data_IF_500936044702
#
_entry.id   IF_500936044702
#
_cell.length_a   1.000
_cell.length_b   1.000
_cell.length_c   1.000
_cell.angle_alpha   90.00
_cell.angle_beta   90.00
_cell.angle_gamma   90.00
#
_symmetry.space_group_name_H-M   'P 1'
#
loop_
_entity.id
_entity.type
_entity.pdbx_description
1 polymer ?
#
# COMPACT_ATOMS: atom_id res chain seq x y z
N UNK A 1 21.26 -0.77 -7.03
CA UNK A 1 21.24 -1.63 -6.01
C UNK A 1 20.49 -1.54 -5.14
N UNK A 2 20.02 -2.85 -4.29
CA UNK A 2 19.02 -2.50 -3.00
C UNK A 2 19.82 -1.68 -1.73
N UNK A 3 19.07 -0.37 -1.70
CA UNK A 3 19.37 0.12 -0.03
C UNK A 3 19.17 -0.21 1.12
N UNK A 4 19.47 -1.43 1.97
CA UNK A 4 19.01 -1.82 2.96
C UNK A 4 18.72 -1.22 3.90
N UNK A 5 19.41 -0.19 4.84
CA UNK A 5 18.95 0.41 5.19
C UNK A 5 17.60 0.70 5.17
N UNK A 6 17.45 2.05 3.95
CA UNK A 6 16.38 2.07 3.74
C UNK A 6 15.02 1.41 3.51
N UNK A 7 15.35 0.11 3.36
CA UNK A 7 13.87 -0.96 3.60
C UNK A 7 13.77 -1.32 4.89
N UNK A 8 15.07 -1.16 5.62
CA UNK A 8 14.46 -1.52 7.44
C UNK A 8 13.85 -0.72 7.88
N UNK A 9 14.17 0.80 7.37
CA UNK A 9 13.33 1.82 7.62
C UNK A 9 11.75 1.64 7.54
N UNK A 10 12.03 1.29 6.31
CA UNK A 10 10.38 2.04 5.46
C UNK A 10 9.30 0.44 6.66
N UNK A 11 10.29 -0.42 6.15
CA UNK A 11 9.31 -1.62 6.95
C UNK A 11 8.84 -1.48 8.15
N UNK A 12 9.99 -0.76 9.74
CA UNK A 12 9.63 -0.28 10.52
C UNK A 12 8.42 0.99 10.34
N UNK A 13 8.71 1.90 9.63
CA UNK A 13 7.60 2.62 9.59
C UNK A 13 6.35 2.22 9.34
N UNK A 14 5.83 1.36 8.68
CA UNK A 14 4.95 0.41 8.35
C UNK A 14 4.50 -0.46 9.41
N UNK A 15 4.85 -1.11 10.30
CA UNK A 15 4.73 -1.78 11.47
C UNK A 15 4.03 -0.80 12.58
N UNK A 16 4.30 0.20 12.73
CA UNK A 16 3.84 1.17 13.36
C UNK A 16 2.56 2.05 13.00
N UNK A 17 2.02 1.34 11.98
CA UNK A 17 0.68 1.83 11.90
C UNK A 17 -0.22 0.79 11.64
N UNK A 18 -1.19 0.82 12.60
CA UNK A 18 -2.51 0.00 12.93
C UNK A 18 -3.03 0.02 11.27
N UNK A 19 -3.28 -1.48 11.11
CA UNK A 19 -3.99 -1.81 9.50
C UNK A 19 -4.39 -3.39 10.06
N UNK A 20 -5.61 -3.45 11.04
CA UNK A 20 -7.01 -4.24 11.40
C UNK A 20 -7.33 -4.64 9.96
N UNK A 21 -7.56 -6.26 9.65
CA UNK A 21 -8.20 -6.37 8.87
C UNK A 21 -9.60 -5.58 8.70
N UNK A 22 -10.08 -4.79 7.73
CA UNK A 22 -11.44 -3.74 7.76
C UNK A 22 -11.18 -2.43 7.93
N UNK A 23 -9.82 -2.19 8.97
CA UNK A 23 -9.40 -0.61 9.36
C UNK A 23 -8.13 -0.41 8.65
N UNK A 24 -8.24 -0.52 7.31
CA UNK A 24 -7.05 -0.39 6.39
C UNK A 24 -6.42 1.41 6.35
N UNK A 25 -7.36 2.10 6.71
CA UNK A 25 -7.63 3.33 6.46
C UNK A 25 -6.80 4.32 6.53
N UNK A 26 -5.45 3.97 7.50
CA UNK A 26 -4.61 5.20 7.54
C UNK A 26 -3.23 4.02 6.99
N UNK A 27 -3.17 3.19 6.73
CA UNK A 27 -1.84 2.66 5.78
C UNK A 27 -2.21 3.23 4.70
N UNK A 28 -3.12 3.00 4.43
CA UNK A 28 -3.97 3.17 2.71
C UNK A 28 -3.50 4.67 2.62
N UNK A 29 -3.99 5.46 3.79
CA UNK A 29 -3.59 7.00 3.38
C UNK A 29 -1.57 7.03 3.21
N UNK A 30 -1.06 6.39 4.00
CA UNK A 30 0.44 6.42 4.52
C UNK A 30 0.60 5.95 2.94
N UNK A 31 0.44 4.89 2.49
CA UNK A 31 0.85 4.37 1.14
C UNK A 31 0.59 5.42 -0.30
N UNK A 32 -0.55 5.47 -0.17
CA UNK A 32 -1.32 6.94 -1.13
C UNK A 32 -0.45 7.83 -1.40
N UNK A 33 -0.14 8.46 -0.23
CA UNK A 33 0.59 9.98 -0.18
C UNK A 33 2.24 9.22 -0.74
N UNK A 34 2.35 8.32 0.13
CA UNK A 34 3.98 8.01 -0.64
C UNK A 34 4.06 7.93 -2.07
N UNK A 35 3.52 7.23 -2.78
CA UNK A 35 3.30 7.26 -4.33
C UNK A 35 3.15 8.39 -4.76
N UNK A 36 2.12 9.14 -4.49
CA UNK A 36 2.09 10.68 -4.93
C UNK A 36 3.23 11.37 -4.60
N UNK A 37 3.79 11.37 -3.47
CA UNK A 37 5.31 11.85 -3.48
C UNK A 37 6.31 11.62 -4.50
N UNK A 38 6.19 10.17 -4.83
CA UNK A 38 6.96 9.80 -6.08
C UNK A 38 6.88 10.52 -7.60
N UNK A 39 5.50 11.01 -7.86
CA UNK A 39 4.61 11.30 -8.89
C UNK A 39 4.13 10.35 -9.59
N UNK A 40 3.82 9.17 -9.02
CA UNK A 40 3.28 8.02 -9.58
C UNK A 40 1.83 8.34 -9.39
N UNK A 41 0.98 8.17 -10.58
CA UNK A 41 -1.10 8.18 -9.75
C UNK A 41 -1.28 6.99 -9.47
N UNK A 42 -2.17 6.63 -8.81
CA UNK A 42 -2.66 5.53 -7.86
C UNK A 42 -4.40 6.02 -8.06
N UNK A 43 -5.15 4.81 -7.39
CA UNK A 43 -6.90 4.79 -7.56
C UNK A 43 -6.82 4.06 -6.78
N UNK A 44 -8.24 4.20 -5.82
CA UNK A 44 -8.85 3.25 -5.18
C UNK A 44 -9.78 2.37 -6.01
N UNK A 45 -10.02 1.56 -5.84
CA UNK A 45 -11.07 0.20 -6.66
C UNK A 45 -12.36 0.81 -6.01
N UNK A 46 -13.53 -0.04 -6.00
CA UNK A 46 -14.77 0.35 -5.08
C UNK A 46 -14.96 -1.41 -4.47
N UNK A 47 -13.94 -1.84 -4.40
CA UNK A 47 -13.92 -3.28 -3.33
C UNK A 47 -14.52 -2.78 -1.97
N UNK A 48 -13.98 -2.25 -1.66
CA UNK A 48 -14.62 -1.65 -0.12
C UNK A 48 -16.37 -1.76 0.19
N UNK A 49 -17.07 -1.69 -1.02
CA UNK A 49 -18.81 -1.63 -1.05
C UNK A 49 -19.11 -3.05 -0.65
N UNK A 50 -18.05 -3.79 -1.20
CA UNK A 50 -18.42 -5.72 -0.56
C UNK A 50 -17.94 -6.06 0.44
N UNK A 51 -16.58 -5.52 0.61
CA UNK A 51 -16.16 -6.31 1.89
C UNK A 51 -16.33 -5.54 3.20
N UNK A 52 -16.82 -4.09 3.19
CA UNK A 52 -17.12 -3.18 4.49
C UNK A 52 -15.36 -3.18 5.02
N UNK A 53 -14.71 -2.88 4.11
CA UNK A 53 -12.98 -1.88 4.63
C UNK A 53 -13.99 -0.71 4.40
N UNK A 54 -12.60 0.06 5.47
CA UNK A 54 -12.40 1.34 5.12
C UNK A 54 -12.23 1.93 3.63
N UNK A 55 -11.17 1.33 3.20
CA UNK A 55 -10.96 1.31 1.40
C UNK A 55 -10.89 0.46 0.70
N UNK A 56 -11.12 0.82 -0.76
CA UNK A 56 -10.95 -0.34 -1.67
C UNK A 56 -9.19 -0.68 -1.93
N UNK A 57 -9.13 -1.10 -2.98
CA UNK A 57 -7.64 -1.94 -2.94
C UNK A 57 -7.12 -0.73 -3.53
N UNK A 58 -5.76 -0.60 -3.30
CA UNK A 58 -4.64 0.41 -3.93
C UNK A 58 -4.26 0.13 -4.74
N UNK A 59 -4.57 0.61 -6.24
CA UNK A 59 -4.21 0.39 -7.43
C UNK A 59 -3.18 1.31 -8.09
N UNK A 60 -1.45 1.35 -8.36
CA UNK A 60 -1.00 2.01 -8.42
C UNK A 60 -0.42 1.70 -10.07
N UNK A 61 -0.21 2.56 -10.56
CA UNK A 61 0.40 2.27 -11.93
C UNK A 61 1.92 3.07 -12.42
N UNK A 62 2.73 2.08 -12.37
CA UNK A 62 4.26 3.07 -12.54
C UNK A 62 4.80 2.52 -14.34
N UNK A 63 4.14 3.91 -15.18
CA UNK A 63 4.70 4.21 -16.93
C UNK A 63 6.58 3.15 -16.95
N UNK A 64 6.18 2.16 -17.63
CA UNK A 64 7.47 1.52 -19.01
C UNK A 64 8.21 2.40 -19.30
N UNK A 65 9.34 2.18 -19.48
CA UNK A 65 10.11 2.91 -19.82
C UNK A 65 10.58 2.53 -21.07
N UNK A 66 10.37 0.71 -21.79
CA UNK A 66 10.45 0.38 -23.16
C UNK A 66 8.75 -0.37 -23.44
N UNK A 67 9.13 -0.81 -24.51
CA UNK A 67 8.18 -1.67 -24.91
C UNK A 67 8.01 -2.89 -24.57
N UNK A 68 7.30 -3.37 -23.47
CA UNK A 68 7.22 -4.88 -22.82
C UNK A 68 6.15 -5.00 -22.49
N UNK A 69 5.70 -6.47 -21.85
CA UNK A 69 4.68 -6.66 -21.28
C UNK A 69 4.69 -6.09 -19.94
N UNK A 70 3.56 -5.76 -19.62
CA UNK A 70 3.55 -5.53 -18.01
C UNK A 70 3.80 -6.46 -16.77
N UNK A 71 4.12 -6.32 -15.61
CA UNK A 71 4.27 -7.33 -15.27
C UNK A 71 3.38 -6.51 -13.75
N UNK A 72 2.71 -7.32 -12.75
CA UNK A 72 2.00 -6.83 -11.63
C UNK A 72 2.76 -7.17 -10.26
N UNK A 73 2.60 -6.35 -9.31
CA UNK A 73 3.45 -7.34 -7.96
C UNK A 73 2.01 -6.61 -7.01
N UNK A 74 1.96 -7.56 -6.01
CA UNK A 74 0.67 -7.72 -4.85
C UNK A 74 1.01 -7.76 -3.66
N UNK A 75 0.63 -7.09 -3.01
CA UNK A 75 0.74 -6.95 -0.93
C UNK A 75 -0.50 -7.12 -0.62
N UNK A 76 -1.19 -7.20 0.28
CA UNK A 76 -1.94 -7.20 1.34
C UNK A 76 -1.64 -5.93 2.11
N UNK A 77 -2.27 -5.04 2.66
CA UNK A 77 -2.05 -4.30 3.90
C UNK A 77 -2.76 -4.16 4.79
N UNK A 78 -3.25 -5.26 5.28
CA UNK A 78 -4.27 -5.61 6.32
C UNK A 78 -3.19 -6.80 7.20
N UNK A 79 -3.92 -6.56 8.52
CA UNK A 79 -3.12 -7.74 9.45
C UNK A 79 -3.98 -8.57 10.77
N UNK A 80 -3.61 -9.30 11.16
CA UNK A 80 -3.74 -9.82 12.09
C UNK A 80 -3.74 -9.54 13.63
N UNK A 81 -4.64 -9.70 14.67
CA UNK A 81 -4.86 -9.19 16.07
C UNK A 81 -3.72 -10.51 16.62
N UNK A 82 -2.94 -9.91 17.89
CA UNK A 82 -3.89 -8.32 18.62
C UNK A 82 -3.15 -7.03 18.36
N UNK A 83 -3.54 -6.02 18.06
CA UNK A 83 -3.56 -4.61 18.03
C UNK A 83 -3.39 -4.12 19.41
N UNK A 84 -2.12 -3.25 19.74
CA UNK A 84 -2.03 -2.70 21.49
C UNK A 84 -1.20 -1.84 21.48
N UNK A 85 -1.23 -0.62 20.06
CA UNK A 85 -0.10 0.15 20.13
C UNK A 85 -1.10 1.16 20.63
#
# INVERSE_FOLDING_TARGET
MINTERVIKEFLNLLNIESPSKKEGEIASYLSDFFKKTGYEYFFDNSSEKTGSEVGNLIVKIPGTISSEPIFFNAHMDTVGPYEN
#
